data_IF_921683556080
#
_entry.id   IF_921683556080
#
_cell.length_a   1.000
_cell.length_b   1.000
_cell.length_c   1.000
_cell.angle_alpha   90.00
_cell.angle_beta   90.00
_cell.angle_gamma   90.00
#
_symmetry.space_group_name_H-M   'P 1'
#
loop_
_entity.id
_entity.type
_entity.pdbx_description
1 polymer ?
#
# COMPACT_ATOMS: atom_id res chain seq x y z
N UNK A 1 0.99 -7.94 5.92
CA UNK A 1 0.11 -8.93 6.12
C UNK A 1 -1.27 -8.85 6.87
N UNK A 2 -1.97 -9.31 6.72
CA UNK A 2 -3.26 -9.31 7.67
C UNK A 2 -3.34 -9.68 9.16
N UNK A 3 -3.62 -9.59 9.92
CA UNK A 3 -4.06 -10.63 11.32
C UNK A 3 -3.84 -11.70 11.12
N UNK A 4 -4.46 -12.66 10.57
CA UNK A 4 -4.51 -13.88 9.78
C UNK A 4 -3.47 -14.07 9.62
N UNK A 5 -2.27 -13.67 8.74
CA UNK A 5 -1.29 -14.03 7.96
C UNK A 5 -1.53 -14.48 6.51
N UNK A 6 -3.39 -13.76 5.70
CA UNK A 6 -3.51 -13.66 4.85
C UNK A 6 -3.05 -12.26 4.03
N UNK A 7 -3.12 -12.09 2.74
CA UNK A 7 -3.07 -10.89 1.79
C UNK A 7 -4.33 -10.57 1.34
N UNK A 8 -4.06 -8.90 1.07
CA UNK A 8 -5.15 -8.38 0.66
C UNK A 8 -4.98 -8.83 -0.88
N UNK A 9 -5.95 -9.30 -1.69
CA UNK A 9 -6.15 -9.36 -2.84
C UNK A 9 -7.27 -9.10 -3.67
N UNK A 10 -6.77 -8.73 -5.27
CA UNK A 10 -7.75 -8.11 -6.00
C UNK A 10 -8.20 -9.17 -7.41
N UNK A 11 -9.13 -9.35 -7.39
CA UNK A 11 -9.91 -10.32 -8.41
C UNK A 11 -11.05 -9.79 -9.38
N UNK A 12 -10.64 -8.78 -10.34
CA UNK A 12 -11.31 -8.09 -11.17
C UNK A 12 -11.95 -6.82 -10.38
N UNK A 13 -13.21 -6.67 -9.91
CA UNK A 13 -13.48 -4.94 -9.01
C UNK A 13 -13.49 -5.83 -7.16
N UNK A 14 -13.44 -6.75 -6.89
CA UNK A 14 -13.55 -7.48 -6.03
C UNK A 14 -12.40 -7.65 -5.05
N UNK A 15 -12.22 -6.78 -3.69
CA UNK A 15 -10.94 -6.39 -3.04
C UNK A 15 -11.19 -7.75 -1.82
N UNK A 16 -10.22 -8.18 -1.45
CA UNK A 16 -10.45 -9.27 -0.52
C UNK A 16 -9.26 -9.92 0.29
N UNK A 17 -9.33 -10.34 1.62
CA UNK A 17 -8.20 -10.86 2.27
C UNK A 17 -8.40 -12.36 2.72
N UNK A 18 -7.97 -13.46 1.35
CA UNK A 18 -8.82 -14.91 1.52
C UNK A 18 -7.35 -16.09 1.53
N UNK A 19 -6.14 -15.29 0.64
CA UNK A 19 -5.65 -16.14 0.63
C UNK A 19 -3.83 -15.93 1.39
N UNK A 20 -3.30 -16.69 1.56
CA UNK A 20 -1.96 -16.19 2.20
C UNK A 20 -0.54 -16.52 1.67
N UNK A 21 -0.45 -16.56 0.00
CA UNK A 21 0.12 -16.47 -0.89
C UNK A 21 0.76 -14.81 -1.08
N UNK A 22 1.93 -15.24 -2.05
CA UNK A 22 2.15 -13.68 -2.23
C UNK A 22 2.17 -13.49 -3.79
N UNK A 23 1.29 -14.34 -4.37
CA UNK A 23 0.92 -14.44 -6.16
C UNK A 23 0.59 -12.79 -6.36
N UNK A 24 0.52 -12.82 -7.78
CA UNK A 24 -0.12 -11.76 -8.80
C UNK A 24 -1.36 -10.87 -8.61
N UNK A 25 -2.15 -11.80 -7.64
CA UNK A 25 -3.30 -10.77 -7.45
C UNK A 25 -3.17 -10.06 -5.92
N UNK A 26 -2.03 -10.41 -5.37
CA UNK A 26 -1.82 -9.52 -3.82
C UNK A 26 -0.71 -8.43 -4.48
N UNK A 27 -0.45 -8.41 -5.36
CA UNK A 27 0.54 -7.36 -5.90
C UNK A 27 0.53 -5.86 -6.06
N UNK A 28 0.30 -5.41 -4.87
CA UNK A 28 0.03 -3.85 -4.74
C UNK A 28 0.68 -2.88 -4.91
N UNK A 29 0.76 -1.89 -5.66
CA UNK A 29 1.59 -0.92 -6.17
C UNK A 29 1.40 0.40 -4.96
N UNK A 30 2.03 1.58 -4.09
CA UNK A 30 2.01 2.64 -4.29
C UNK A 30 2.24 3.53 -5.21
N UNK A 31 0.84 4.35 -5.52
CA UNK A 31 1.09 5.59 -6.23
C UNK A 31 1.23 6.93 -5.42
N UNK A 32 1.96 7.40 -5.52
CA UNK A 32 1.94 8.92 -4.67
C UNK A 32 1.08 9.78 -5.94
N UNK A 33 0.07 10.67 -4.43
CA UNK A 33 -1.05 11.63 -5.14
C UNK A 33 -0.44 12.52 -5.12
N UNK A 34 -0.02 13.43 -6.45
CA UNK A 34 0.43 14.82 -6.51
C UNK A 34 0.10 16.07 -5.99
N UNK A 35 -0.59 16.06 -4.85
CA UNK A 35 -0.60 17.18 -4.20
C UNK A 35 0.44 17.88 -3.12
N UNK A 36 1.27 17.32 -2.90
CA UNK A 36 2.68 17.66 -2.36
C UNK A 36 3.92 17.90 -3.40
N UNK A 37 3.74 17.10 -4.33
CA UNK A 37 4.98 17.38 -5.39
C UNK A 37 4.88 17.83 -6.40
N UNK A 38 3.61 18.39 -6.54
CA UNK A 38 3.28 19.52 -7.57
C UNK A 38 3.51 21.07 -6.99
N UNK A 39 3.56 21.32 -5.85
CA UNK A 39 3.35 22.62 -5.24
C UNK A 39 4.73 22.96 -4.65
N UNK A 40 5.78 22.03 -5.40
CA UNK A 40 7.25 22.16 -4.89
C UNK A 40 7.85 22.56 -6.48
N UNK A 41 7.47 21.64 -7.24
CA UNK A 41 7.88 22.05 -8.96
C UNK A 41 8.85 21.02 -9.27
N UNK A 42 8.52 19.66 -8.52
CA UNK A 42 9.50 18.90 -9.04
C UNK A 42 8.60 18.13 -10.06
N UNK A 43 8.97 18.73 -11.22
CA UNK A 43 8.34 17.54 -12.52
C UNK A 43 9.05 16.26 -12.89
N UNK A 44 9.71 16.22 -12.22
CA UNK A 44 9.95 14.78 -12.27
C UNK A 44 9.77 14.05 -10.87
N UNK A 45 8.70 12.84 -11.42
CA UNK A 45 8.29 12.06 -10.02
C UNK A 45 9.92 11.17 -9.50
N UNK A 46 10.78 11.57 -9.24
CA UNK A 46 11.84 11.16 -8.20
C UNK A 46 11.15 9.95 -7.49
N UNK A 47 11.38 8.77 -7.42
CA UNK A 47 11.37 7.34 -6.62
C UNK A 47 11.94 7.76 -5.43
N UNK A 48 11.02 7.94 -4.49
CA UNK A 48 11.32 8.63 -2.99
C UNK A 48 10.62 7.73 -2.05
N UNK A 49 11.27 6.90 -0.93
CA UNK A 49 10.52 6.18 -0.11
C UNK A 49 8.95 6.74 0.47
N UNK A 50 7.96 6.06 0.65
CA UNK A 50 6.71 6.22 1.36
C UNK A 50 7.21 6.55 3.03
N UNK A 51 6.51 7.55 3.06
CA UNK A 51 7.00 8.18 4.66
C UNK A 51 5.35 7.84 5.15
N UNK A 52 5.64 7.76 6.70
CA UNK A 52 4.37 8.26 7.64
C UNK A 52 3.98 9.69 7.17
N UNK A 53 2.41 10.01 6.90
CA UNK A 53 1.63 11.34 6.87
C UNK A 53 1.30 11.21 5.04
N UNK A 54 2.59 10.57 4.32
CA UNK A 54 2.36 10.19 2.66
C UNK A 54 1.02 10.14 2.31
N UNK A 55 0.24 10.72 1.46
CA UNK A 55 -0.79 10.51 0.84
C UNK A 55 -0.58 9.63 -0.55
N UNK A 56 -1.10 8.89 -0.41
CA UNK A 56 -0.98 7.78 -1.62
C UNK A 56 -2.50 6.88 -2.15
N UNK A 57 -2.43 6.70 -3.43
CA UNK A 57 -2.80 5.42 -3.84
C UNK A 57 -2.69 4.01 -4.38
N UNK A 58 -3.28 3.47 -3.94
CA UNK A 58 -3.03 1.46 -3.98
C UNK A 58 -3.75 1.23 -5.33
N UNK A 59 -2.53 0.69 -6.32
CA UNK A 59 -2.85 0.23 -7.89
C UNK A 59 -2.73 -1.68 -7.35
N UNK A 60 -3.32 -2.12 -8.07
CA UNK A 60 -3.78 -3.28 -8.15
C UNK A 60 -2.90 -3.88 -9.28
N UNK A 61 -2.61 -5.17 -9.97
CA UNK A 61 -1.84 -5.74 -10.72
C UNK A 61 -2.22 -5.74 -12.10
N UNK A 62 -4.01 -5.35 -12.03
CA UNK A 62 -4.73 -5.30 -12.92
C UNK A 62 -5.00 -3.68 -13.33
N UNK A 63 -4.33 -2.61 -12.98
CA UNK A 63 -4.55 -1.42 -13.22
C UNK A 63 -5.55 -0.68 -12.65
N UNK A 64 -6.22 -1.07 -11.59
CA UNK A 64 -7.14 -0.93 -10.66
C UNK A 64 -6.81 -0.58 -9.46
N UNK A 65 -7.40 1.16 -8.95
CA UNK A 65 -7.02 1.25 -7.60
C UNK A 65 -8.00 1.28 -6.60
N UNK A 66 -7.84 0.60 -5.45
CA UNK A 66 -8.48 0.35 -3.80
C UNK A 66 -9.12 1.58 -3.89
N UNK A 67 -9.98 1.87 -3.72
CA UNK A 67 -11.39 2.51 -3.48
C UNK A 67 -12.19 2.49 -1.96
N UNK A 68 -12.36 2.97 -0.67
CA UNK A 68 -13.55 2.70 0.22
C UNK A 68 -14.48 3.75 -0.15
N UNK A 69 -16.09 2.94 -0.01
CA UNK A 69 -17.31 3.30 -0.04
C UNK A 69 -17.75 3.05 1.07
N UNK A 70 -18.56 3.57 2.63
CA UNK A 70 -19.60 3.13 2.96
C UNK A 70 -18.82 1.55 3.85
N UNK A 71 -17.73 1.61 4.13
CA UNK A 71 -17.39 0.62 5.06
C UNK A 71 -16.82 -0.53 4.23
N UNK A 72 -17.16 -0.37 2.45
CA UNK A 72 -16.66 -1.79 2.10
C UNK A 72 -15.03 -0.57 1.02
N UNK A 73 -14.38 -1.88 0.38
CA UNK A 73 -13.59 -2.31 0.00
C UNK A 73 -13.72 -2.63 -2.18
N UNK A 74 -13.33 -1.58 -2.77
CA UNK A 74 -13.77 -2.34 -4.30
C UNK A 74 -12.19 -1.36 -5.53
N UNK A 75 -11.98 -2.50 -6.15
CA UNK A 75 -11.20 -1.84 -7.34
C UNK A 75 -11.36 -1.25 -8.53
N UNK A 76 -11.37 -0.18 -8.39
CA UNK A 76 -12.11 0.86 -9.25
C UNK A 76 -11.23 1.29 -10.25
N UNK A 77 -11.40 1.18 -11.70
CA UNK A 77 -10.54 2.26 -12.68
C UNK A 77 -11.06 4.05 -11.98
N UNK A 78 -9.76 4.67 -12.47
CA UNK A 78 -9.55 6.25 -12.33
C UNK A 78 -8.83 6.38 -11.23
N UNK A 79 -8.05 6.80 -10.96
CA UNK A 79 -7.04 7.47 -9.82
C UNK A 79 -7.43 8.72 -9.28
N UNK A 80 -8.30 9.82 -9.83
CA UNK A 80 -8.65 10.52 -9.80
C UNK A 80 -9.55 10.70 -8.17
N UNK A 81 -10.06 9.44 -7.84
CA UNK A 81 -11.33 9.60 -7.14
C UNK A 81 -10.64 9.62 -5.58
N UNK A 82 -10.88 10.64 -4.49
CA UNK A 82 -11.18 11.06 -3.21
C UNK A 82 -10.85 9.74 -2.49
N UNK A 83 -11.98 8.51 -3.00
CA UNK A 83 -11.97 7.73 -2.04
C UNK A 83 -10.70 6.49 -2.21
N UNK A 84 -10.15 6.94 -3.18
CA UNK A 84 -8.73 5.60 -3.18
C UNK A 84 -7.61 6.52 -2.71
N UNK A 85 -7.62 7.64 -2.10
CA UNK A 85 -6.68 8.29 -1.39
C UNK A 85 -6.86 7.77 -0.31
N UNK A 86 -5.49 7.30 0.75
CA UNK A 86 -5.27 6.66 1.71
C UNK A 86 -3.72 7.41 2.44
N UNK A 87 -3.61 7.68 3.73
CA UNK A 87 -2.93 8.35 4.31
C UNK A 87 -1.77 7.08 4.88
N UNK A 88 -0.41 7.38 5.03
CA UNK A 88 0.73 5.62 5.39
C UNK A 88 0.92 6.36 6.25
N UNK A 89 -0.01 5.45 7.77
CA UNK A 89 0.63 5.30 8.49
C UNK A 89 1.50 4.58 9.18
N UNK A 90 2.97 4.94 9.37
CA UNK A 90 4.12 4.24 9.86
C UNK A 90 4.11 4.23 11.32
N UNK A 91 3.58 2.92 12.15
CA UNK A 91 4.10 2.36 13.29
C UNK A 91 5.24 2.21 13.56
N UNK A 92 6.08 2.30 13.92
CA UNK A 92 7.43 2.13 14.77
C UNK A 92 6.81 0.47 15.38
N UNK A 93 7.17 -0.44 14.69
CA UNK A 93 7.03 -1.70 14.85
C UNK A 93 8.53 -1.35 15.84
N UNK A 94 8.32 -2.09 17.29
CA UNK A 94 9.11 -2.15 17.80
C UNK A 94 10.19 -3.12 17.55
N UNK A 95 11.47 -2.50 16.49
CA UNK A 95 11.78 -3.31 15.73
C UNK A 95 12.77 -4.10 17.04
N UNK A 96 12.81 -5.06 18.16
CA UNK A 96 13.63 -5.81 18.90
C UNK A 96 14.49 -6.77 17.68
N UNK A 97 15.95 -5.99 18.19
CA UNK A 97 16.70 -6.96 17.48
C UNK A 97 16.58 -8.59 18.23
N UNK A 98 16.28 -9.74 17.89
CA UNK A 98 16.34 -11.02 18.64
C UNK A 98 17.63 -11.51 16.88
N UNK A 99 18.81 -11.00 17.29
CA UNK A 99 19.79 -11.46 16.86
C UNK A 99 20.56 -12.07 17.88
N UNK A 100 20.21 -13.90 17.95
CA UNK A 100 20.65 -14.78 18.40
C UNK A 100 22.64 -14.55 19.33
N UNK A 101 22.61 -14.65 20.33
CA UNK A 101 23.91 -15.31 20.87
C UNK A 101 24.35 -16.44 20.52
N UNK A 102 25.01 -16.67 20.06
CA UNK A 102 26.08 -17.83 20.48
C UNK A 102 27.85 -17.16 19.23
N UNK A 103 28.56 -17.76 20.59
CA UNK A 103 30.02 -17.65 20.45
C UNK A 103 30.44 -17.07 18.96
N UNK A 104 31.93 -16.66 19.93
CA UNK A 104 33.10 -17.59 19.30
C UNK A 104 34.33 -16.29 20.32
N UNK A 105 34.96 -16.87 21.59
CA UNK A 105 36.31 -16.38 22.00
C UNK A 105 36.56 -14.96 23.23
#
# INVERSE_FOLDING_TARGET
RVFHGRYVDVCGQSVSAKWADKGLWQKITFCQTTARSARLGIQKRAKREVRHGDLVRLRAHNGRFLTVSRGSLAALPGASRPSAKFVVHVEAADWTDNGDAHALR
#
